data_IF_564941896675
#
_entry.id   IF_564941896675
#
_cell.length_a   1.000
_cell.length_b   1.000
_cell.length_c   1.000
_cell.angle_alpha   90.00
_cell.angle_beta   90.00
_cell.angle_gamma   90.00
#
_symmetry.space_group_name_H-M   'P 1'
#
loop_
_entity.id
_entity.type
_entity.pdbx_description
1 polymer ?
#
# COMPACT_ATOMS: atom_id res chain seq x y z
N UNK A 1 -56.57 64.90 -38.95
CA UNK A 1 -55.13 65.14 -39.64
C UNK A 1 -54.39 64.28 -38.68
N UNK A 2 -53.83 63.42 -38.65
CA UNK A 2 -52.18 62.79 -38.12
C UNK A 2 -52.21 63.04 -36.74
N UNK A 3 -51.01 62.05 -36.67
CA UNK A 3 -50.71 60.69 -36.83
C UNK A 3 -50.05 59.94 -34.81
N UNK A 4 -50.66 58.45 -34.94
CA UNK A 4 -49.99 57.18 -34.53
C UNK A 4 -49.86 57.56 -32.69
N UNK A 5 -50.99 56.65 -31.59
CA UNK A 5 -51.09 55.59 -31.55
C UNK A 5 -49.95 54.69 -30.82
N UNK A 6 -50.28 54.38 -29.21
CA UNK A 6 -49.90 52.79 -28.54
C UNK A 6 -48.44 53.07 -28.12
N UNK A 7 -48.30 52.61 -26.72
CA UNK A 7 -47.48 51.74 -26.34
C UNK A 7 -47.02 50.54 -26.42
N UNK A 8 -45.57 49.87 -25.63
CA UNK A 8 -45.53 49.00 -25.14
C UNK A 8 -45.90 47.31 -26.29
N UNK A 9 -44.46 46.80 -25.55
CA UNK A 9 -44.02 45.50 -25.18
C UNK A 9 -43.70 43.93 -26.65
N UNK A 10 -42.82 43.41 -26.43
CA UNK A 10 -42.41 41.98 -26.61
C UNK A 10 -41.47 41.80 -27.91
N UNK A 11 -40.13 41.66 -27.43
CA UNK A 11 -39.79 40.43 -28.51
C UNK A 11 -38.05 40.02 -27.82
N UNK A 12 -38.23 39.05 -26.64
CA UNK A 12 -37.06 37.95 -27.11
C UNK A 12 -35.66 37.99 -27.26
N UNK A 13 -34.95 37.17 -25.93
CA UNK A 13 -33.94 36.89 -26.09
C UNK A 13 -33.57 36.22 -25.35
N UNK A 14 -33.49 34.65 -24.56
CA UNK A 14 -33.09 33.75 -23.67
C UNK A 14 -32.00 33.60 -23.86
N UNK A 15 -31.23 34.00 -22.72
CA UNK A 15 -29.67 33.92 -22.59
C UNK A 15 -29.58 32.46 -21.97
N UNK A 16 -28.99 31.51 -22.27
CA UNK A 16 -29.26 29.78 -21.87
C UNK A 16 -27.85 29.98 -21.07
N UNK A 17 -28.13 29.83 -19.87
CA UNK A 17 -27.19 29.58 -18.78
C UNK A 17 -26.41 27.54 -19.03
N UNK A 18 -25.46 27.58 -19.91
CA UNK A 18 -24.93 26.66 -20.37
C UNK A 18 -23.56 26.16 -19.20
N UNK A 19 -24.60 25.78 -18.33
CA UNK A 19 -23.99 25.51 -16.71
C UNK A 19 -23.00 23.81 -17.72
N UNK A 20 -21.71 24.11 -17.79
CA UNK A 20 -20.84 22.85 -18.26
C UNK A 20 -20.56 21.72 -17.23
N UNK A 21 -21.05 20.40 -17.65
CA UNK A 21 -21.14 19.67 -16.36
C UNK A 21 -19.73 19.31 -16.53
N UNK A 22 -18.80 19.49 -15.88
CA UNK A 22 -17.26 18.94 -15.89
C UNK A 22 -17.22 17.80 -15.41
N UNK A 23 -16.88 16.84 -15.61
CA UNK A 23 -17.06 15.59 -15.15
C UNK A 23 -15.75 15.62 -14.23
N UNK A 24 -16.05 15.46 -13.00
CA UNK A 24 -15.46 15.31 -11.97
C UNK A 24 -15.59 13.66 -12.08
N UNK A 25 -13.66 13.82 -11.77
CA UNK A 25 -12.57 12.63 -12.22
C UNK A 25 -12.96 12.03 -10.52
N UNK A 26 -13.98 11.08 -10.44
CA UNK A 26 -14.37 10.03 -9.60
C UNK A 26 -12.91 9.52 -9.23
N UNK A 27 -12.06 9.76 -8.44
CA UNK A 27 -10.97 9.16 -7.49
C UNK A 27 -11.31 7.73 -6.98
N UNK A 28 -11.40 6.84 -8.13
CA UNK A 28 -11.55 5.65 -7.30
C UNK A 28 -10.38 5.08 -6.02
N UNK A 29 -11.52 4.67 -4.95
CA UNK A 29 -10.49 4.15 -3.62
C UNK A 29 -9.99 2.62 -4.23
N UNK A 30 -8.34 3.03 -3.87
CA UNK A 30 -7.76 1.90 -4.08
C UNK A 30 -8.03 0.74 -3.87
N UNK A 31 -8.42 1.05 -2.15
CA UNK A 31 -8.27 0.37 -0.78
C UNK A 31 -8.96 1.08 0.40
N UNK A 32 -8.99 0.48 1.35
CA UNK A 32 -9.29 0.54 2.80
C UNK A 32 -8.65 0.55 3.94
N UNK A 33 -8.81 1.44 5.27
CA UNK A 33 -7.89 0.75 6.18
C UNK A 33 -8.75 0.14 6.87
N UNK A 34 -8.15 -1.36 7.48
CA UNK A 34 -9.10 -2.27 7.99
C UNK A 34 -8.49 -2.09 9.44
N UNK A 35 -7.75 -2.50 9.82
CA UNK A 35 -6.83 -1.83 11.01
C UNK A 35 -6.08 -0.78 11.21
N UNK A 36 -5.67 -0.04 12.26
CA UNK A 36 -4.75 0.91 12.56
C UNK A 36 -4.63 1.09 14.07
N UNK A 37 -3.36 1.19 14.78
CA UNK A 37 -2.91 2.01 16.50
C UNK A 37 -2.22 2.40 15.51
N UNK A 38 -1.97 4.03 17.12
CA UNK A 38 -1.63 5.42 16.64
C UNK A 38 -1.88 5.97 15.73
N UNK A 39 -0.87 6.89 15.26
CA UNK A 39 -1.31 8.15 14.25
C UNK A 39 -0.81 7.46 12.96
N UNK A 40 -1.99 7.98 12.31
CA UNK A 40 -1.53 7.53 10.68
C UNK A 40 -2.60 8.71 9.62
N UNK A 41 -1.35 8.99 8.82
CA UNK A 41 -2.12 9.92 7.75
C UNK A 41 -1.68 9.67 6.31
N UNK A 42 -3.01 10.24 5.60
CA UNK A 42 -2.50 10.02 4.02
C UNK A 42 -2.46 11.42 3.44
N UNK A 43 -1.13 11.54 3.02
CA UNK A 43 -1.55 13.20 2.08
C UNK A 43 -1.75 13.04 0.92
N UNK A 44 -3.29 13.12 -0.02
CA UNK A 44 -3.27 13.43 -0.93
C UNK A 44 -2.51 13.41 -2.11
N UNK A 45 -2.82 13.69 -3.55
CA UNK A 45 -2.00 13.96 -4.75
C UNK A 45 -2.62 15.56 -4.44
N UNK A 46 -3.16 15.72 -4.34
CA UNK A 46 -3.97 17.48 -4.29
C UNK A 46 -2.77 18.35 -3.11
N UNK A 47 -2.06 17.28 -2.54
CA UNK A 47 -1.31 18.44 -1.17
C UNK A 47 -2.45 17.86 0.16
N UNK A 48 -3.26 17.85 0.16
CA UNK A 48 -4.24 17.58 1.49
C UNK A 48 -3.54 16.64 2.40
N UNK A 49 -3.91 17.06 3.56
CA UNK A 49 -3.54 15.72 4.46
C UNK A 49 -4.84 14.97 5.73
N UNK A 50 -4.84 13.99 5.24
CA UNK A 50 -6.21 13.61 6.42
C UNK A 50 -5.65 12.56 7.25
N UNK A 51 -6.41 12.95 8.30
CA UNK A 51 -5.78 12.02 9.37
C UNK A 51 -6.74 10.27 8.86
N UNK A 52 -6.31 9.26 8.90
CA UNK A 52 -6.65 7.74 8.67
C UNK A 52 -7.23 7.32 9.73
N UNK A 53 -8.34 6.39 9.93
CA UNK A 53 -9.24 5.87 10.99
C UNK A 53 -9.65 4.44 10.05
N UNK A 54 -10.08 3.53 10.86
CA UNK A 54 -10.30 2.58 10.21
C UNK A 54 -11.92 3.13 9.53
N UNK A 55 -12.03 1.67 8.13
CA UNK A 55 -12.62 2.53 7.04
C UNK A 55 -12.29 3.49 5.85
N UNK A 56 -11.64 4.56 6.66
CA UNK A 56 -10.85 5.50 6.08
C UNK A 56 -10.31 5.00 4.41
N UNK A 57 -10.96 5.44 3.02
CA UNK A 57 -9.95 5.03 1.84
C UNK A 57 -8.80 5.52 1.66
N UNK A 58 -7.79 4.44 0.93
CA UNK A 58 -6.86 5.04 -0.06
C UNK A 58 -7.12 4.88 -1.09
N UNK A 59 -6.24 5.92 -1.68
CA UNK A 59 -6.58 6.50 -2.66
C UNK A 59 -5.17 6.21 -3.90
N UNK A 60 -5.23 6.31 -5.07
CA UNK A 60 -4.31 6.36 -6.04
C UNK A 60 -4.05 7.66 -5.79
N UNK A 61 -2.48 7.85 -5.98
CA UNK A 61 -1.83 8.82 -5.43
C UNK A 61 -1.10 9.11 -3.83
N UNK A 62 -1.96 8.39 -3.11
CA UNK A 62 -1.99 8.74 -1.79
C UNK A 62 -0.43 8.11 -1.49
N UNK A 63 0.02 9.44 -0.34
CA UNK A 63 1.22 8.59 0.43
C UNK A 63 1.04 8.65 2.25
N UNK A 64 0.76 7.15 2.19
CA UNK A 64 0.37 6.74 3.40
C UNK A 64 1.53 6.83 4.60
N UNK A 65 1.67 7.77 5.89
CA UNK A 65 2.41 7.59 6.41
C UNK A 65 1.79 7.24 7.82
N UNK A 66 2.78 5.88 8.58
CA UNK A 66 3.13 5.98 10.14
C UNK A 66 3.81 6.68 10.66
N UNK A 67 3.37 7.26 12.17
CA UNK A 67 4.49 7.69 12.85
C UNK A 67 4.89 6.61 13.92
N UNK A 68 5.37 7.27 14.91
CA UNK A 68 6.27 6.29 15.53
C UNK A 68 5.35 5.37 16.58
N UNK A 69 5.54 4.64 16.95
CA UNK A 69 4.68 3.42 17.65
C UNK A 69 3.33 3.07 17.20
N UNK A 70 3.17 3.14 16.07
CA UNK A 70 2.44 3.22 15.36
C UNK A 70 2.27 2.12 13.87
N UNK A 71 0.49 1.39 13.70
CA UNK A 71 0.72 1.04 12.44
C UNK A 71 -0.42 0.69 11.78
N UNK A 72 -0.30 0.76 10.78
CA UNK A 72 -1.99 0.42 9.62
C UNK A 72 -1.95 -0.77 8.47
N UNK A 73 -3.24 -1.51 8.63
CA UNK A 73 -3.25 -2.40 7.89
C UNK A 73 -4.60 -1.57 6.72
N UNK A 74 -4.08 -1.55 5.29
CA UNK A 74 -4.77 -1.49 4.63
C UNK A 74 -4.90 -2.90 3.35
N UNK A 75 -6.53 -2.86 2.94
CA UNK A 75 -6.73 -4.16 2.47
C UNK A 75 -7.56 -3.30 1.09
N UNK A 76 -6.64 -3.86 -0.47
CA UNK A 76 -6.81 -3.33 -1.31
C UNK A 76 -7.80 -4.02 -2.32
N UNK A 77 -8.91 -3.88 -3.30
CA UNK A 77 -9.80 -3.99 -4.03
C UNK A 77 -9.68 -5.43 -4.78
N UNK A 78 -8.01 -5.73 -4.48
CA UNK A 78 -7.79 -7.22 -5.59
C UNK A 78 -7.72 -7.65 -4.76
N UNK A 79 -8.29 -7.61 -2.69
CA UNK A 79 -7.92 -8.58 -2.02
C UNK A 79 -6.16 -8.47 -1.32
N UNK A 80 -5.53 -7.73 -1.46
CA UNK A 80 -4.17 -7.53 -0.94
C UNK A 80 -4.19 -6.88 0.17
N UNK A 81 -3.78 -7.26 1.21
CA UNK A 81 -3.57 -6.67 2.60
C UNK A 81 -1.86 -6.62 2.59
N UNK A 82 -1.55 -5.18 3.01
CA UNK A 82 -0.36 -4.96 3.27
C UNK A 82 -0.76 -4.11 4.44
N UNK A 83 0.32 -4.15 5.80
CA UNK A 83 1.11 -3.90 6.96
C UNK A 83 2.12 -2.85 6.61
N UNK A 84 1.82 -1.68 7.09
CA UNK A 84 2.66 -0.43 7.63
C UNK A 84 3.46 -0.81 8.85
N UNK A 85 4.55 -0.61 8.83
CA UNK A 85 5.49 -0.78 10.19
C UNK A 85 5.40 0.70 11.00
N UNK A 86 5.61 0.98 11.83
CA UNK A 86 6.09 2.40 12.22
C UNK A 86 7.18 2.78 11.79
N UNK A 87 6.54 4.15 11.56
CA UNK A 87 7.90 4.87 10.67
C UNK A 87 7.60 4.95 9.21
N UNK A 88 6.92 4.42 8.54
CA UNK A 88 6.80 4.01 7.44
C UNK A 88 6.21 4.88 6.64
N UNK A 89 6.44 5.45 5.48
CA UNK A 89 5.80 5.58 4.10
C UNK A 89 5.91 5.08 3.26
N UNK A 90 4.50 4.54 2.47
CA UNK A 90 3.98 4.14 1.33
C UNK A 90 2.84 5.00 0.59
N UNK A 91 3.50 5.30 -1.00
CA UNK A 91 3.10 5.65 -1.76
C UNK A 91 2.18 4.72 -3.04
N UNK A 92 0.58 4.68 -2.85
CA UNK A 92 -0.08 4.06 -3.98
C UNK A 92 0.26 5.02 -5.58
N UNK A 93 0.95 4.65 -5.99
CA UNK A 93 1.54 5.34 -7.52
C UNK A 93 0.20 4.78 -8.38
N UNK A 94 -0.21 3.68 -9.03
CA UNK A 94 -1.23 3.27 -9.53
C UNK A 94 -1.88 2.19 -9.09
N UNK A 95 -2.94 1.86 -8.65
CA UNK A 95 -4.10 0.76 -8.74
C UNK A 95 -4.85 0.81 -9.40
N UNK A 96 -5.20 -0.04 -10.03
CA UNK A 96 -6.31 -0.24 -11.41
C UNK A 96 -6.11 -2.04 -11.29
N UNK A 97 -7.56 -2.57 -10.96
CA UNK A 97 -8.09 -3.66 -11.07
C UNK A 97 -9.20 -3.91 -11.47
N UNK A 98 -9.52 -4.15 -12.54
CA UNK A 98 -10.68 -4.68 -13.19
C UNK A 98 -11.25 -6.47 -13.68
N UNK A 99 -12.02 -6.81 -12.80
CA UNK A 99 -11.98 -8.32 -12.97
C UNK A 99 -12.28 -8.63 -14.57
N UNK A 100 -13.29 -7.88 -15.12
CA UNK A 100 -13.52 -8.16 -16.48
C UNK A 100 -12.07 -8.19 -17.61
N UNK A 101 -11.15 -6.96 -17.14
CA UNK A 101 -10.45 -6.21 -17.90
C UNK A 101 -9.10 -7.21 -17.24
N UNK A 102 -8.39 -8.23 -17.09
CA UNK A 102 -6.72 -8.48 -16.73
C UNK A 102 -5.78 -8.25 -17.43
N UNK A 103 -6.27 -7.70 -18.67
CA UNK A 103 -4.68 -6.84 -19.39
C UNK A 103 -5.00 -4.89 -19.02
N UNK A 104 -5.75 -4.62 -17.94
CA UNK A 104 -5.61 -3.48 -17.87
C UNK A 104 -5.01 -3.35 -15.99
N UNK A 105 -4.86 -4.39 -15.76
CA UNK A 105 -4.65 -4.63 -14.39
C UNK A 105 -3.25 -3.96 -14.08
N UNK A 106 -2.89 -3.16 -13.19
CA UNK A 106 -1.85 -2.43 -12.68
C UNK A 106 -1.37 -2.06 -11.15
N UNK A 107 -0.66 -2.34 -10.38
CA UNK A 107 -0.36 -2.20 -9.18
C UNK A 107 0.81 -1.88 -8.82
N UNK A 108 1.21 -0.19 -8.86
CA UNK A 108 1.94 0.45 -8.24
C UNK A 108 2.12 0.71 -7.39
N UNK A 109 3.11 0.04 -5.97
CA UNK A 109 3.62 0.96 -4.60
C UNK A 109 4.83 1.25 -4.52
N UNK A 110 5.69 2.41 -3.96
CA UNK A 110 6.44 2.84 -3.70
C UNK A 110 6.39 3.39 -2.15
N UNK A 111 7.73 2.25 -1.75
CA UNK A 111 7.87 2.29 -0.19
C UNK A 111 8.94 3.78 -0.32
N UNK A 112 8.86 4.60 0.50
CA UNK A 112 9.85 5.62 0.12
C UNK A 112 10.73 5.33 1.74
N UNK A 113 10.23 4.77 2.52
CA UNK A 113 11.15 4.83 4.07
C UNK A 113 10.63 3.72 5.29
N UNK A 114 10.88 3.21 5.85
CA UNK A 114 10.59 2.36 6.93
C UNK A 114 10.05 0.76 6.28
N UNK A 115 8.95 -0.08 6.83
CA UNK A 115 9.24 -1.03 6.14
C UNK A 115 7.18 -1.59 6.00
N UNK A 116 7.16 -2.41 5.15
CA UNK A 116 5.83 -3.09 5.50
C UNK A 116 5.83 -4.83 5.07
N UNK A 117 4.79 -5.54 4.99
CA UNK A 117 4.47 -6.74 5.09
C UNK A 117 3.33 -6.99 3.99
N UNK A 118 3.54 -7.73 3.22
CA UNK A 118 2.19 -7.92 2.37
C UNK A 118 1.98 -9.29 1.94
N UNK A 119 0.96 -9.24 1.51
CA UNK A 119 0.20 -10.36 1.58
C UNK A 119 -1.11 -10.16 0.27
N UNK A 120 -0.21 -10.64 -1.18
CA UNK A 120 -0.79 -10.48 -2.49
C UNK A 120 -2.31 -11.23 -2.71
N UNK A 121 -3.05 -10.48 -3.19
CA UNK A 121 -4.23 -10.90 -3.75
C UNK A 121 -4.51 -11.90 -5.05
N UNK A 122 -5.69 -11.62 -5.82
CA UNK A 122 -6.07 -12.32 -6.84
C UNK A 122 -5.13 -11.90 -7.66
N UNK A 123 -4.73 -10.79 -8.03
CA UNK A 123 -4.16 -9.78 -9.12
C UNK A 123 -2.64 -10.40 -9.54
N UNK A 124 -1.97 -10.53 -8.22
CA UNK A 124 -0.60 -10.99 -7.92
C UNK A 124 -0.54 -12.19 -8.65
N UNK A 125 -1.99 -13.00 -8.36
CA UNK A 125 -1.79 -14.70 -8.87
C UNK A 125 -2.17 -14.82 -10.76
N UNK A 126 -2.86 -14.24 -11.42
CA UNK A 126 -3.31 -13.59 -12.32
C UNK A 126 -2.37 -12.95 -13.20
N UNK A 127 -1.93 -11.78 -12.71
CA UNK A 127 -1.06 -11.23 -13.36
C UNK A 127 -0.02 -10.84 -12.64
N UNK A 128 1.40 -11.55 -12.90
CA UNK A 128 2.38 -11.07 -11.69
C UNK A 128 3.04 -10.21 -11.98
N UNK A 129 2.90 -9.77 -13.87
CA UNK A 129 3.69 -8.65 -14.22
C UNK A 129 3.10 -7.56 -13.50
N UNK A 130 2.00 -7.02 -13.76
CA UNK A 130 1.15 -5.93 -13.50
C UNK A 130 1.38 -5.33 -11.86
N UNK A 131 1.99 -6.40 -10.64
CA UNK A 131 2.40 -5.83 -9.21
C UNK A 131 3.55 -5.89 -8.86
N UNK A 132 3.87 -4.40 -8.94
CA UNK A 132 5.36 -4.06 -8.49
C UNK A 132 5.61 -3.02 -7.14
N UNK A 133 6.37 -3.32 -6.26
CA UNK A 133 6.81 -2.54 -5.74
C UNK A 133 8.41 -1.31 -5.72
N UNK A 134 8.50 -0.33 -5.71
CA UNK A 134 9.46 0.31 -5.80
C UNK A 134 9.71 1.03 -4.62
N UNK A 135 11.49 0.43 -4.87
CA UNK A 135 12.01 1.50 -3.15
C UNK A 135 13.36 2.01 -3.74
N UNK A 136 13.83 3.02 -3.37
CA UNK A 136 14.89 3.66 -3.31
C UNK A 136 16.47 2.92 -3.97
N UNK A 137 16.56 1.64 -3.53
CA UNK A 137 17.58 0.63 -4.12
C UNK A 137 17.04 -0.59 -4.94
N UNK A 138 16.02 0.16 -5.23
CA UNK A 138 15.28 -1.66 -6.69
C UNK A 138 13.63 -1.70 -6.55
N UNK A 139 13.61 -2.29 -7.61
CA UNK A 139 12.31 -2.44 -8.11
C UNK A 139 11.86 -3.98 -7.62
N UNK A 140 10.91 -4.14 -7.07
CA UNK A 140 10.41 -5.72 -6.44
C UNK A 140 9.51 -5.92 -7.49
N UNK A 141 9.46 -6.85 -8.25
CA UNK A 141 8.56 -7.65 -8.70
C UNK A 141 7.49 -8.89 -8.29
N UNK A 142 6.59 -8.60 -8.25
CA UNK A 142 5.85 -9.74 -7.25
C UNK A 142 5.06 -11.08 -7.89
N UNK A 143 5.69 -12.37 -7.57
CA UNK A 143 4.86 -13.37 -8.12
C UNK A 143 4.10 -14.17 -6.60
N UNK A 144 2.64 -13.66 -6.86
CA UNK A 144 2.07 -14.56 -6.20
C UNK A 144 2.68 -14.55 -4.50
N UNK A 145 3.24 -14.11 -3.88
CA UNK A 145 3.98 -13.82 -2.65
C UNK A 145 3.24 -13.33 -1.17
N UNK A 146 3.57 -13.52 -0.28
CA UNK A 146 3.70 -13.15 0.91
C UNK A 146 5.16 -12.46 0.97
N UNK A 147 5.12 -11.49 1.27
CA UNK A 147 6.89 -11.08 1.86
C UNK A 147 7.03 -9.93 2.61
N UNK A 148 8.42 -9.66 3.20
CA UNK A 148 8.53 -8.78 4.04
C UNK A 148 9.75 -7.76 3.36
N UNK A 149 9.42 -6.29 3.06
CA UNK A 149 10.06 -5.20 2.73
C UNK A 149 10.78 -4.01 3.96
N UNK A 150 11.71 -4.07 4.26
CA UNK A 150 12.64 -2.84 4.82
C UNK A 150 13.63 -2.18 4.14
N UNK A 151 13.54 -0.94 4.44
CA UNK A 151 14.25 0.09 3.48
C UNK A 151 14.98 0.55 5.18
N UNK A 152 16.01 0.61 5.13
CA UNK A 152 16.53 1.41 6.33
C UNK A 152 17.63 2.06 5.63
N UNK A 153 17.57 3.33 6.43
CA UNK A 153 18.83 4.70 6.07
C UNK A 153 18.71 5.56 7.72
N UNK A 154 19.20 4.54 8.88
CA UNK A 154 19.97 5.24 9.97
C UNK A 154 18.54 5.48 10.67
N UNK A 155 17.60 4.57 9.96
CA UNK A 155 16.17 4.96 10.72
C UNK A 155 15.51 3.46 11.35
N UNK A 156 16.15 2.26 11.42
CA UNK A 156 15.99 1.29 11.74
C UNK A 156 16.19 0.66 13.20
N UNK A 157 16.38 1.53 13.82
CA UNK A 157 17.61 1.00 15.14
C UNK A 157 16.71 0.39 16.31
N UNK A 158 14.96 0.90 15.89
CA UNK A 158 14.28 -0.11 17.02
C UNK A 158 13.76 -1.64 15.78
N UNK A 159 14.00 -1.76 15.25
CA UNK A 159 14.21 -3.06 14.13
C UNK A 159 15.29 -3.93 14.43
N UNK A 160 14.72 -5.34 15.70
CA UNK A 160 15.40 -6.08 15.76
C UNK A 160 16.27 -6.73 14.34
N UNK A 161 17.67 -6.85 14.15
CA UNK A 161 18.44 -7.71 13.04
C UNK A 161 18.94 -8.39 13.82
N UNK A 162 19.64 -9.23 13.00
CA UNK A 162 20.81 -10.61 13.19
C UNK A 162 21.66 -9.82 14.43
N UNK A 163 21.86 -11.01 15.23
CA UNK A 163 22.54 -10.83 16.14
C UNK A 163 22.23 -10.02 17.71
N UNK A 164 21.10 -9.10 17.35
CA UNK A 164 20.17 -8.21 18.23
C UNK A 164 20.73 -6.36 17.35
N UNK A 165 21.73 -6.90 16.58
CA UNK A 165 21.85 -5.41 16.21
C UNK A 165 20.67 -4.51 15.26
N UNK A 166 20.91 -3.61 14.88
CA UNK A 166 20.20 -3.03 13.69
C UNK A 166 20.80 -3.17 12.34
N UNK A 167 19.25 -3.27 11.61
CA UNK A 167 19.81 -4.04 10.15
C UNK A 167 20.75 -2.94 9.87
N UNK A 168 21.55 -3.34 8.66
CA UNK A 168 22.02 -2.77 8.06
C UNK A 168 21.41 -1.31 6.94
N UNK A 169 21.90 -0.59 6.51
CA UNK A 169 21.21 0.16 5.44
C UNK A 169 21.51 -0.40 4.54
N UNK A 170 20.03 -0.20 3.65
CA UNK A 170 19.48 -0.57 2.43
C UNK A 170 18.21 -1.67 2.12
N UNK A 171 17.92 -1.92 1.67
CA UNK A 171 16.71 -3.04 1.62
C UNK A 171 17.21 -4.09 2.10
N UNK A 172 16.11 -4.98 2.67
CA UNK A 172 16.42 -5.76 3.41
C UNK A 172 14.43 -6.66 2.54
N UNK A 173 14.63 -7.80 2.82
CA UNK A 173 13.63 -8.42 1.75
C UNK A 173 13.23 -9.68 2.19
N UNK A 174 12.21 -10.30 3.00
CA UNK A 174 11.94 -11.63 3.45
C UNK A 174 10.85 -12.13 2.65
N UNK A 175 10.77 -13.46 2.05
CA UNK A 175 9.98 -14.26 1.36
C UNK A 175 9.07 -15.42 2.29
N UNK A 176 7.58 -15.29 2.46
CA UNK A 176 7.23 -16.29 3.52
C UNK A 176 6.26 -16.88 2.69
N UNK A 177 5.85 -16.66 1.09
CA UNK A 177 4.90 -17.72 0.67
C UNK A 177 5.54 -16.90 -1.21
N UNK A 178 5.44 -18.21 -1.46
CA UNK A 178 5.37 -17.97 -3.33
C UNK A 178 7.14 -17.18 -3.35
N UNK A 179 7.38 -16.27 -4.67
CA UNK A 179 8.51 -15.67 -5.06
C UNK A 179 8.81 -13.82 -5.22
N UNK A 180 9.47 -13.38 -5.10
CA UNK A 180 9.82 -12.18 -5.68
C UNK A 180 11.14 -12.08 -6.65
N UNK A 181 11.05 -11.21 -7.68
CA UNK A 181 11.97 -11.03 -8.15
C UNK A 181 12.57 -9.48 -7.68
N UNK A 182 13.88 -9.40 -7.49
CA UNK A 182 14.62 -8.13 -6.83
C UNK A 182 15.48 -7.18 -8.57
N UNK A 183 14.90 -6.14 -8.55
CA UNK A 183 16.24 -6.00 -9.44
C UNK A 183 16.33 -4.53 -9.66
N UNK A 184 17.34 -4.09 -9.48
CA UNK A 184 18.27 -2.50 -9.80
C UNK A 184 19.20 -2.80 -11.27
N UNK A 185 20.35 -1.48 -11.04
CA UNK A 185 21.32 -1.39 -12.17
C UNK A 185 22.36 -2.23 -11.87
N UNK A 186 22.43 -2.97 -10.86
CA UNK A 186 23.59 -3.98 -11.28
C UNK A 186 22.97 -5.30 -11.21
N UNK A 187 21.99 -5.77 -11.36
CA UNK A 187 21.36 -7.14 -11.90
C UNK A 187 19.64 -7.12 -10.88
N UNK A 188 19.81 -8.55 -11.02
CA UNK A 188 18.43 -9.21 -10.55
C UNK A 188 18.55 -10.49 -10.09
N UNK A 189 17.78 -10.62 -8.65
CA UNK A 189 18.21 -11.84 -7.99
C UNK A 189 16.59 -12.15 -7.89
N UNK A 190 15.87 -13.72 -7.89
CA UNK A 190 15.24 -14.02 -7.65
C UNK A 190 15.16 -14.73 -6.39
N UNK A 191 13.96 -14.61 -5.30
CA UNK A 191 13.54 -14.78 -3.72
C UNK A 191 12.67 -15.16 -3.85
N UNK A 192 12.77 -17.11 -3.44
CA UNK A 192 11.72 -17.83 -2.86
C UNK A 192 11.57 -17.58 -1.39
N UNK A 193 10.43 -18.72 -1.17
CA UNK A 193 10.11 -18.92 0.41
C UNK A 193 11.06 -19.02 1.52
N UNK A 194 11.34 -18.64 2.34
CA UNK A 194 12.45 -18.86 3.61
C UNK A 194 13.62 -17.73 2.88
N UNK A 195 13.58 -17.69 2.01
CA UNK A 195 15.17 -16.61 1.49
C UNK A 195 14.72 -15.74 1.66
N UNK A 196 16.01 -14.24 2.47
CA UNK A 196 16.07 -13.34 2.21
C UNK A 196 17.02 -12.80 1.56
N UNK A 197 16.52 -11.46 1.16
CA UNK A 197 17.87 -11.02 0.47
C UNK A 197 18.15 -9.33 1.16
N UNK A 198 18.95 -8.96 0.42
CA UNK A 198 19.99 -7.40 1.01
C UNK A 198 20.05 -7.07 -0.23
N UNK A 199 19.78 -5.60 -0.27
CA UNK A 199 20.29 -4.25 -1.56
C UNK A 199 20.67 -3.44 -0.67
N UNK A 200 22.06 -2.96 -1.26
CA UNK A 200 22.67 -2.37 -0.08
C UNK A 200 22.71 -0.82 -0.99
N UNK A 201 22.45 -0.85 -2.29
CA UNK A 201 22.73 0.48 -3.13
C UNK A 201 21.79 -0.27 -4.65
N UNK A 202 21.60 0.99 -5.10
CA UNK A 202 21.09 0.84 -6.23
C UNK A 202 21.54 0.35 -7.88
N UNK A 203 22.93 0.44 -7.32
CA UNK A 203 23.90 -0.24 -8.13
C UNK A 203 24.64 -1.69 -7.91
N UNK A 204 24.50 -2.34 -6.86
CA UNK A 204 25.16 -3.10 -5.94
C UNK A 204 24.10 -4.22 -6.57
N UNK A 205 24.40 -5.62 -7.33
CA UNK A 205 23.65 -6.53 -7.38
C UNK A 205 22.35 -7.29 -5.65
N UNK A 206 21.30 -7.47 -5.83
CA UNK A 206 20.66 -7.81 -4.75
C UNK A 206 21.26 -9.77 -4.80
N UNK A 207 21.39 -9.18 -3.16
CA UNK A 207 22.07 -10.73 -2.81
C UNK A 207 21.15 -11.98 -1.66
N UNK A 208 21.36 -12.74 -1.85
CA UNK A 208 20.83 -13.87 -0.28
C UNK A 208 21.47 -13.44 0.45
N UNK A 209 20.47 -13.72 1.60
CA UNK A 209 21.39 -13.47 2.82
C UNK A 209 20.93 -14.96 3.55
N UNK A 210 22.17 -15.51 4.17
CA UNK A 210 21.78 -16.59 5.31
C UNK A 210 20.63 -17.05 5.84
N UNK A 211 19.64 -17.50 6.64
CA UNK A 211 18.39 -17.30 7.12
C UNK A 211 19.15 -17.10 8.62
N UNK A 212 20.18 -17.58 9.06
CA UNK A 212 20.48 -17.05 10.27
C UNK A 212 21.22 -15.36 10.35
N UNK A 213 21.21 -14.92 9.34
CA UNK A 213 21.89 -13.35 9.00
C UNK A 213 20.53 -12.48 7.99
N UNK A 214 19.36 -13.09 7.68
CA UNK A 214 18.42 -11.99 7.71
C UNK A 214 17.39 -11.65 8.25
N UNK A 215 17.24 -10.36 8.28
CA UNK A 215 16.60 -9.67 8.68
C UNK A 215 14.34 -9.90 8.47
N UNK A 216 14.09 -10.62 9.33
CA UNK A 216 12.95 -10.96 9.29
C UNK A 216 11.92 -9.45 9.60
N UNK A 217 10.68 -9.07 8.44
CA UNK A 217 10.21 -8.06 8.53
C UNK A 217 9.52 -8.43 9.50
N UNK A 218 9.00 -8.55 11.05
CA UNK A 218 8.22 -8.95 11.80
C UNK A 218 6.77 -7.74 12.14
N UNK A 219 5.97 -7.87 11.90
CA UNK A 219 4.39 -6.94 11.97
C UNK A 219 5.14 -6.81 14.24
N UNK A 220 4.57 -5.43 14.08
CA UNK A 220 4.08 -5.31 15.19
C UNK A 220 3.34 -6.22 16.12
N UNK A 221 3.03 -6.59 17.29
CA UNK A 221 2.51 -7.25 18.24
C UNK A 221 0.66 -7.47 18.12
N UNK A 222 0.68 -5.83 17.85
CA UNK A 222 -0.75 -4.90 17.88
C UNK A 222 -1.35 -5.81 16.28
N UNK A 223 -0.76 -5.97 15.66
CA UNK A 223 -1.20 -5.96 14.03
C UNK A 223 -1.34 -7.75 14.06
N UNK A 224 -0.49 -8.35 14.84
CA UNK A 224 -0.75 -9.90 14.67
C UNK A 224 -1.74 -10.68 15.80
N UNK A 225 -2.71 -9.64 16.22
CA UNK A 225 -3.78 -10.14 16.85
C UNK A 225 -5.16 -10.39 16.54
N UNK A 226 -4.98 -9.73 15.50
CA UNK A 226 -6.20 -9.40 14.45
C UNK A 226 -6.44 -9.95 13.48
N UNK A 227 -5.93 -11.54 13.37
CA UNK A 227 -5.95 -12.65 11.96
C UNK A 227 -5.43 -12.43 10.40
N UNK A 228 -4.24 -12.84 10.78
CA UNK A 228 -4.18 -13.25 9.24
C UNK A 228 -4.60 -14.82 9.49
N UNK A 229 -5.97 -15.39 9.78
CA UNK A 229 -6.26 -16.28 10.02
C UNK A 229 -7.31 -16.69 8.47
N UNK A 230 -6.42 -17.18 7.63
CA UNK A 230 -6.82 -18.16 7.04
C UNK A 230 -6.54 -20.05 7.29
N UNK A 231 -7.43 -20.28 7.83
CA UNK A 231 -6.53 -21.52 8.16
C UNK A 231 -8.05 -22.32 9.34
N UNK A 232 -8.52 -23.28 9.51
CA UNK A 232 -9.58 -23.59 10.06
C UNK A 232 -8.65 -24.52 10.76
N UNK A 233 -9.24 -24.67 12.22
CA UNK A 233 -9.51 -26.50 12.99
C UNK A 233 -9.06 -26.01 14.38
N UNK A 234 -10.38 -26.45 15.37
CA UNK A 234 -10.68 -26.78 16.62
C UNK A 234 -10.06 -25.87 17.73
N UNK A 235 -10.32 -25.61 18.78
CA UNK A 235 -11.80 -25.85 19.38
C UNK A 235 -11.95 -24.86 20.40
N UNK A 236 -13.33 -24.93 20.83
CA UNK A 236 -14.20 -23.86 21.30
C UNK A 236 -13.15 -23.93 23.01
N UNK A 237 -12.78 -22.42 23.24
CA UNK A 237 -12.62 -22.53 24.90
C UNK A 237 -13.63 -21.52 25.36
N UNK A 238 -14.24 -22.29 26.34
CA UNK A 238 -15.34 -21.78 27.09
C UNK A 238 -15.03 -20.36 27.79
N UNK A 239 -15.95 -19.00 27.63
CA UNK A 239 -15.91 -18.10 28.48
C UNK A 239 -16.35 -18.33 29.72
N UNK A 240 -15.49 -18.66 30.55
CA UNK A 240 -15.62 -18.30 32.10
C UNK A 240 -15.54 -16.75 32.61
N UNK A 241 -16.15 -16.32 32.82
CA UNK A 241 -16.55 -14.64 33.28
C UNK A 241 -16.69 -15.15 34.93
N UNK A 242 -15.84 -15.03 35.45
CA UNK A 242 -15.44 -15.05 37.16
C UNK A 242 -15.81 -13.81 37.72
N UNK A 243 -16.79 -13.22 38.31
CA UNK A 243 -17.21 -12.63 39.25
C UNK A 243 -16.78 -12.95 40.39
N UNK A 244 -15.88 -12.41 41.13
CA UNK A 244 -15.80 -12.10 43.20
C UNK A 244 -15.67 -11.19 43.27
#
# INVERSE_FOLDING_TARGET
>A
MRRNRLRAVESLALIGALAGLLPEAAWSAAGSVTHLSGAVVARRGDGQSQILSVKSEVREGDVIATAENSYARVKFGDGTEVVLRPNTQLKVDAFKYEEQRPREDNVLLSLLKGGLRSVTGLLAKRNAASFRVQAPNATIGIRGTSFGLLYCQNDCGKVPGPGGNPPANGLHVDVSDGAIVVSNAGGSQEFKVGQFGYVQTSQTPPVEVPPGQGTQVTLPPQALNQQILGGTVGTSATLECAIK
#
